data_IF_441556688572
#
_entry.id   IF_441556688572
#
_cell.length_a   1.000
_cell.length_b   1.000
_cell.length_c   1.000
_cell.angle_alpha   90.00
_cell.angle_beta   90.00
_cell.angle_gamma   90.00
#
_symmetry.space_group_name_H-M   'P 1'
#
loop_
_entity.id
_entity.type
_entity.pdbx_description
1 polymer ?
#
# COMPACT_ATOMS: atom_id res chain seq x y z
N UNK A 1 -58.31 17.01 59.11
CA UNK A 1 -57.28 15.57 58.75
C UNK A 1 -56.66 16.26 57.85
N UNK A 2 -55.32 16.80 57.81
CA UNK A 2 -54.04 16.46 56.62
C UNK A 2 -54.09 15.79 55.30
N UNK A 3 -53.23 16.71 54.40
CA UNK A 3 -53.55 16.48 52.98
C UNK A 3 -52.76 14.82 52.44
N UNK A 4 -53.31 14.49 51.24
CA UNK A 4 -51.93 14.20 50.35
C UNK A 4 -52.41 14.35 48.82
N UNK A 5 -51.25 14.65 48.55
CA UNK A 5 -50.57 15.67 46.96
C UNK A 5 -50.70 14.85 45.71
N UNK A 6 -50.69 15.74 44.52
CA UNK A 6 -50.46 15.24 43.75
C UNK A 6 -49.03 14.93 43.22
N UNK A 7 -49.08 14.00 41.98
CA UNK A 7 -47.90 14.17 41.04
C UNK A 7 -48.49 13.49 40.19
N UNK A 8 -49.02 14.32 38.76
CA UNK A 8 -48.64 13.96 37.68
C UNK A 8 -47.45 13.76 36.74
N UNK A 9 -46.57 12.54 36.46
CA UNK A 9 -45.53 12.86 35.91
C UNK A 9 -45.50 12.38 34.42
N UNK A 10 -45.04 13.92 33.97
CA UNK A 10 -45.23 13.78 32.35
C UNK A 10 -43.71 13.35 32.11
N UNK A 11 -43.37 11.94 31.90
CA UNK A 11 -42.04 11.02 31.16
C UNK A 11 -41.54 12.03 29.62
N UNK A 12 -41.10 13.20 29.70
CA UNK A 12 -40.43 13.37 28.09
C UNK A 12 -39.73 12.97 27.88
N UNK A 13 -39.36 11.77 27.03
CA UNK A 13 -38.45 11.14 26.19
C UNK A 13 -37.80 12.35 25.59
N UNK A 14 -36.80 12.24 25.82
CA UNK A 14 -35.37 12.93 24.86
C UNK A 14 -35.30 12.01 23.78
N UNK A 15 -35.57 11.94 22.56
CA UNK A 15 -34.62 11.64 21.71
C UNK A 15 -33.24 12.44 21.29
N UNK A 16 -32.68 11.74 21.41
CA UNK A 16 -31.07 12.11 21.29
C UNK A 16 -30.76 11.99 20.16
N UNK A 17 -31.03 12.81 18.63
CA UNK A 17 -30.58 12.34 17.20
C UNK A 17 -28.70 12.34 17.48
N UNK A 18 -27.93 11.21 17.22
CA UNK A 18 -27.10 11.39 17.39
C UNK A 18 -26.71 11.83 15.82
N UNK A 19 -26.05 12.52 15.72
CA UNK A 19 -25.65 12.99 14.04
C UNK A 19 -24.59 12.86 13.90
N UNK A 20 -24.30 11.29 13.19
CA UNK A 20 -23.12 10.58 12.82
C UNK A 20 -22.14 11.77 12.64
N UNK A 21 -21.33 12.23 12.32
CA UNK A 21 -19.93 13.00 11.88
C UNK A 21 -19.35 11.76 10.67
N UNK A 22 -19.97 11.97 9.94
CA UNK A 22 -18.93 11.18 8.27
C UNK A 22 -17.90 11.98 8.01
N UNK A 23 -16.46 11.62 8.67
CA UNK A 23 -15.88 12.90 7.92
C UNK A 23 -15.47 12.36 6.96
N UNK A 24 -15.46 13.01 5.64
CA UNK A 24 -15.06 12.58 4.50
C UNK A 24 -13.62 11.72 4.43
N UNK A 25 -13.03 10.48 4.16
CA UNK A 25 -11.64 10.38 4.00
C UNK A 25 -11.12 11.12 2.83
N UNK A 26 -10.05 11.49 2.96
CA UNK A 26 -9.29 12.10 2.33
C UNK A 26 -8.09 10.87 1.60
N UNK A 27 -7.81 11.40 -0.14
CA UNK A 27 -7.42 10.52 -0.39
C UNK A 27 -5.93 10.87 0.22
N UNK A 28 -4.64 9.72 0.21
CA UNK A 28 -4.10 9.56 1.06
C UNK A 28 -3.01 9.11 0.00
N UNK A 29 -1.53 9.57 -0.54
CA UNK A 29 -0.47 9.22 -1.22
C UNK A 29 0.09 8.19 -0.71
N UNK A 30 0.39 6.97 -0.95
CA UNK A 30 1.67 6.08 0.07
C UNK A 30 2.91 5.85 -1.16
N UNK A 31 3.90 5.90 -0.55
CA UNK A 31 5.21 5.48 -1.08
C UNK A 31 5.64 4.36 -0.21
N UNK A 32 5.63 2.94 -0.95
CA UNK A 32 6.24 2.18 -0.38
C UNK A 32 7.50 0.90 -0.66
N UNK A 33 8.17 0.39 -0.10
CA UNK A 33 9.57 0.22 -0.78
C UNK A 33 9.42 -1.17 0.52
N UNK A 34 10.16 -2.45 -0.11
CA UNK A 34 10.54 -3.86 0.09
C UNK A 34 11.71 -4.81 -0.42
N UNK A 35 11.64 -5.86 -0.31
CA UNK A 35 12.56 -6.83 -0.99
C UNK A 35 11.69 -7.86 -1.13
N UNK A 36 11.89 -8.78 -2.48
CA UNK A 36 11.55 -9.61 -2.64
C UNK A 36 12.73 -10.73 -2.13
N UNK A 37 12.31 -12.06 -1.40
CA UNK A 37 12.81 -13.02 -0.98
C UNK A 37 13.08 -13.93 -2.69
N UNK A 38 12.50 -14.15 -3.51
CA UNK A 38 12.28 -14.99 -4.54
C UNK A 38 11.97 -14.46 -5.88
N UNK A 39 12.24 -14.83 -7.17
CA UNK A 39 11.82 -14.05 -8.25
C UNK A 39 10.22 -14.14 -8.04
N UNK A 40 9.49 -15.65 -7.90
CA UNK A 40 8.20 -15.60 -8.37
C UNK A 40 7.67 -15.02 -6.51
N UNK A 41 8.12 -14.22 -6.11
CA UNK A 41 7.33 -13.70 -4.69
C UNK A 41 6.23 -12.22 -5.67
N UNK A 42 5.00 -12.49 -5.16
CA UNK A 42 3.90 -11.51 -5.13
C UNK A 42 3.50 -10.79 -3.91
N UNK A 43 3.83 -9.53 -4.22
CA UNK A 43 3.25 -8.27 -3.21
C UNK A 43 2.07 -7.67 -3.60
N UNK A 44 0.67 -7.86 -2.94
CA UNK A 44 -0.41 -7.57 -2.88
C UNK A 44 -0.86 -6.45 -2.04
N UNK A 45 -1.00 -5.14 -2.69
CA UNK A 45 -1.65 -4.00 -1.94
C UNK A 45 -3.20 -3.59 -2.31
N UNK A 46 -3.93 -4.25 -1.35
CA UNK A 46 -5.24 -3.11 -1.43
C UNK A 46 -5.10 -1.68 -1.12
N UNK A 47 -6.21 -0.85 -1.94
CA UNK A 47 -6.67 0.20 -1.69
C UNK A 47 -8.01 0.77 -2.02
N UNK A 48 -8.64 1.62 -1.81
CA UNK A 48 -9.82 1.79 -2.05
C UNK A 48 -10.36 3.20 -2.43
N UNK A 49 -10.95 3.63 -3.41
CA UNK A 49 -11.67 4.92 -4.11
C UNK A 49 -12.97 5.68 -3.55
N UNK A 50 -13.44 6.53 -2.65
CA UNK A 50 -14.34 6.94 -2.56
C UNK A 50 -15.31 7.54 -3.42
N UNK A 51 -15.01 8.36 -4.51
CA UNK A 51 -15.31 8.81 -5.86
C UNK A 51 -14.17 8.96 -6.61
N UNK A 52 -15.20 8.71 -8.62
CA UNK A 52 -14.48 8.80 -9.32
C UNK A 52 -13.66 9.60 -9.30
N UNK A 53 -12.03 8.86 -9.51
CA UNK A 53 -10.72 10.10 -9.47
C UNK A 53 -9.31 9.11 -10.16
N UNK A 54 -8.80 10.03 -10.34
CA UNK A 54 -7.52 9.68 -11.34
C UNK A 54 -6.61 8.93 -9.87
N UNK A 55 -5.77 8.00 -10.24
CA UNK A 55 -4.97 7.38 -9.83
C UNK A 55 -3.49 6.94 -10.51
N UNK A 56 -2.72 7.31 -9.61
CA UNK A 56 -1.03 6.80 -10.15
C UNK A 56 -0.46 6.02 -9.31
N UNK A 57 -0.39 4.79 -10.42
CA UNK A 57 0.66 3.47 -9.56
C UNK A 57 1.77 3.70 -10.99
N UNK A 58 3.09 4.04 -9.84
CA UNK A 58 4.26 4.02 -10.05
C UNK A 58 5.34 3.46 -9.51
N UNK A 59 6.16 2.63 -10.10
CA UNK A 59 7.61 1.91 -9.40
C UNK A 59 8.47 2.93 -9.94
N UNK A 60 9.65 2.37 -8.82
CA UNK A 60 10.95 3.42 -8.75
C UNK A 60 11.80 2.06 -8.65
N UNK A 61 11.49 0.92 -9.07
CA UNK A 61 12.84 0.30 -8.78
C UNK A 61 14.22 -0.02 -9.37
N UNK A 62 13.40 -0.23 -11.18
CA UNK A 62 14.60 -0.21 -11.55
C UNK A 62 15.60 0.64 -12.13
N UNK A 63 14.91 1.90 -12.38
CA UNK A 63 15.49 3.14 -13.07
C UNK A 63 15.98 4.47 -11.77
N UNK A 64 15.19 3.67 -10.59
CA UNK A 64 15.38 4.57 -9.04
C UNK A 64 14.74 5.90 -9.56
N UNK A 65 14.86 6.55 -8.51
CA UNK A 65 14.49 8.04 -8.71
C UNK A 65 13.85 8.62 -6.88
N UNK A 66 12.88 9.41 -7.42
CA UNK A 66 12.25 10.21 -6.09
C UNK A 66 11.01 9.63 -6.23
N UNK A 67 9.89 9.15 -5.16
CA UNK A 67 8.96 8.88 -4.44
C UNK A 67 7.89 10.19 -4.33
N UNK A 68 7.39 10.54 -4.13
CA UNK A 68 5.77 11.34 -3.75
C UNK A 68 6.49 12.23 -2.33
N UNK A 69 6.72 11.16 -1.66
CA UNK A 69 7.02 11.20 -0.37
C UNK A 69 8.18 12.04 -0.36
N UNK A 70 8.71 12.50 -1.00
CA UNK A 70 10.44 12.51 -1.27
C UNK A 70 11.35 11.60 -0.91
N UNK A 71 11.12 10.85 -0.57
CA UNK A 71 12.40 9.85 -0.70
C UNK A 71 13.38 9.48 -1.87
N UNK A 72 14.36 9.50 -1.68
CA UNK A 72 15.33 9.37 -2.64
C UNK A 72 15.50 7.43 -3.07
N UNK A 73 15.70 7.53 -4.28
CA UNK A 73 15.72 5.64 -4.56
C UNK A 73 16.77 5.50 -5.28
N UNK A 74 17.71 4.84 -5.22
CA UNK A 74 19.18 3.94 -5.74
C UNK A 74 18.31 3.41 -6.73
N UNK A 75 19.16 3.38 -8.50
CA UNK A 75 18.57 2.57 -9.07
C UNK A 75 19.35 1.03 -9.28
N UNK A 76 18.80 -0.26 -9.10
CA UNK A 76 19.23 -0.96 -9.04
C UNK A 76 18.39 -2.61 -8.74
N UNK A 77 17.19 -2.16 -8.50
CA UNK A 77 16.39 -3.04 -8.33
C UNK A 77 15.65 -3.73 -9.52
N UNK A 78 14.76 -4.59 -9.24
CA UNK A 78 14.59 -5.87 -10.69
C UNK A 78 13.83 -5.05 -11.53
N UNK A 79 12.92 -5.49 -12.48
CA UNK A 79 12.25 -5.27 -13.61
C UNK A 79 10.93 -5.16 -13.08
N UNK A 80 9.92 -4.78 -12.34
CA UNK A 80 8.66 -4.78 -11.48
C UNK A 80 7.33 -4.83 -12.60
N UNK A 81 6.56 -5.54 -12.91
CA UNK A 81 5.23 -5.48 -13.26
C UNK A 81 3.87 -5.28 -12.77
N UNK A 82 3.58 -4.75 -12.41
CA UNK A 82 1.99 -4.07 -12.20
C UNK A 82 0.77 -4.86 -13.00
N UNK A 83 0.01 -5.19 -11.42
CA UNK A 83 -1.55 -5.76 -12.55
C UNK A 83 -2.36 -5.32 -11.62
N UNK A 84 -3.12 -5.07 -11.91
CA UNK A 84 -4.57 -4.10 -11.27
C UNK A 84 -5.88 -4.72 -11.27
N UNK A 85 -6.77 -4.93 -10.29
CA UNK A 85 -7.57 -5.27 -10.36
C UNK A 85 -8.69 -4.71 -9.78
N UNK A 86 -10.15 -5.19 -9.33
CA UNK A 86 -11.14 -4.73 -8.76
C UNK A 86 -11.57 -5.02 -7.67
N UNK A 87 -12.66 -4.91 -6.93
CA UNK A 87 -12.60 -5.72 -5.66
C UNK A 87 -13.28 -6.80 -5.63
N UNK A 88 -13.98 -7.61 -7.04
CA UNK A 88 -14.26 -9.17 -7.36
C UNK A 88 -13.10 -9.60 -7.81
N UNK A 89 -11.66 -9.34 -7.81
CA UNK A 89 -10.54 -9.36 -8.39
C UNK A 89 -10.56 -9.89 -9.80
N UNK A 90 -11.40 -8.91 -10.23
CA UNK A 90 -11.06 -8.82 -11.69
C UNK A 90 -10.10 -7.97 -12.52
N UNK A 91 -9.47 -8.80 -13.50
CA UNK A 91 -8.33 -8.13 -14.05
C UNK A 91 -9.00 -6.34 -14.44
N UNK A 92 -7.90 -5.16 -14.43
CA UNK A 92 -8.04 -4.25 -15.34
C UNK A 92 -7.14 -4.07 -16.34
N UNK A 93 -6.30 -3.97 -15.21
CA UNK A 93 -5.14 -3.29 -16.48
C UNK A 93 -3.51 -3.91 -15.78
N UNK A 94 -2.57 -4.14 -16.95
CA UNK A 94 -1.47 -4.29 -17.11
C UNK A 94 -0.02 -3.16 -17.19
N UNK A 95 1.18 -3.35 -16.30
CA UNK A 95 1.95 -2.04 -16.86
C UNK A 95 2.98 -2.75 -16.25
N UNK A 96 3.76 -3.01 -17.58
CA UNK A 96 5.28 -3.38 -17.46
C UNK A 96 6.68 -2.81 -18.22
N UNK A 97 6.57 -1.90 -19.06
CA UNK A 97 7.70 -0.95 -19.01
C UNK A 97 6.74 0.13 -19.40
N UNK A 98 7.67 0.97 -18.84
CA UNK A 98 7.26 2.55 -19.51
C UNK A 98 8.52 3.20 -20.51
N UNK A 99 8.92 2.93 -21.72
CA UNK A 99 9.54 3.45 -22.33
C UNK A 99 9.43 5.12 -22.77
N UNK A 100 7.78 5.43 -22.91
CA UNK A 100 7.48 6.86 -23.39
C UNK A 100 8.05 8.06 -22.93
N UNK A 101 8.84 7.95 -21.76
CA UNK A 101 9.83 9.04 -21.16
C UNK A 101 8.87 9.51 -19.59
N UNK A 102 8.18 8.58 -18.98
CA UNK A 102 7.68 8.98 -18.14
C UNK A 102 7.65 8.67 -16.94
N UNK A 103 8.71 7.43 -16.95
CA UNK A 103 9.60 6.90 -16.07
C UNK A 103 11.19 7.41 -16.76
N UNK A 104 12.14 6.69 -14.90
CA UNK A 104 13.45 7.38 -16.06
C UNK A 104 13.97 6.33 -16.73
N UNK A 105 15.09 6.23 -16.90
CA UNK A 105 15.56 5.13 -17.15
C UNK A 105 17.34 4.87 -16.86
N UNK A 106 17.18 3.79 -16.35
CA UNK A 106 18.28 3.03 -15.72
C UNK A 106 19.96 3.77 -16.26
N UNK A 107 20.26 4.31 -15.45
CA UNK A 107 21.37 5.21 -15.75
C UNK A 107 22.94 4.08 -15.93
N UNK A 108 22.66 2.74 -15.75
CA UNK A 108 23.40 1.55 -16.00
C UNK A 108 22.85 1.15 -17.52
N UNK A 109 21.96 0.28 -17.84
CA UNK A 109 21.38 0.09 -18.55
C UNK A 109 21.05 0.56 -19.46
N UNK A 110 20.55 1.69 -19.51
CA UNK A 110 19.94 2.69 -20.47
C UNK A 110 17.95 2.68 -20.66
N UNK A 111 17.84 1.05 -19.85
CA UNK A 111 16.20 0.76 -19.85
C UNK A 111 15.75 2.07 -18.73
N UNK A 112 14.11 1.94 -19.75
CA UNK A 112 13.05 2.20 -18.70
C UNK A 112 12.16 1.36 -18.43
N UNK A 113 12.76 0.08 -17.31
CA UNK A 113 11.81 -1.02 -17.20
C UNK A 113 11.05 -0.73 -15.79
N UNK A 114 11.27 0.60 -14.99
CA UNK A 114 9.10 0.35 -14.15
C UNK A 114 8.47 1.25 -14.43
N UNK A 115 7.19 0.57 -14.02
CA UNK A 115 6.30 0.31 -14.46
C UNK A 115 5.21 1.90 -14.27
N UNK A 116 4.43 2.45 -14.54
CA UNK A 116 4.12 3.40 -14.50
C UNK A 116 2.28 3.03 -15.18
N UNK A 117 1.19 3.59 -14.57
CA UNK A 117 -0.21 3.60 -14.64
C UNK A 117 -0.84 5.23 -14.32
N UNK A 118 -1.53 5.92 -15.28
CA UNK A 118 -2.08 7.15 -14.98
C UNK A 118 -3.74 6.87 -15.11
N UNK A 119 -4.60 6.55 -14.06
CA UNK A 119 -5.71 6.05 -14.81
C UNK A 119 -7.18 6.51 -13.78
N UNK A 120 -8.31 6.67 -14.76
CA UNK A 120 -9.42 7.13 -13.42
C UNK A 120 -9.97 5.92 -13.29
N UNK A 121 -10.14 5.63 -12.41
CA UNK A 121 -10.90 4.47 -11.31
C UNK A 121 -12.44 5.14 -10.84
N UNK A 122 -13.52 4.26 -10.68
CA UNK A 122 -14.37 4.73 -9.94
C UNK A 122 -14.77 4.19 -8.46
N UNK A 123 -15.73 4.35 -7.78
CA UNK A 123 -15.55 4.35 -6.17
C UNK A 123 -15.65 2.71 -6.29
N UNK A 124 -14.95 2.38 -5.17
CA UNK A 124 -14.95 0.62 -4.95
C UNK A 124 -13.35 0.58 -4.43
N UNK A 125 -13.45 -0.92 -4.30
CA UNK A 125 -12.14 -1.64 -3.80
C UNK A 125 -11.18 -2.31 -4.92
N UNK A 126 -9.95 -2.21 -4.66
CA UNK A 126 -8.68 -2.44 -5.72
C UNK A 126 -7.70 -3.17 -5.12
N UNK A 127 -7.03 -4.22 -6.12
CA UNK A 127 -5.73 -5.14 -5.34
C UNK A 127 -4.77 -4.63 -6.47
N UNK A 128 -3.53 -4.17 -6.31
CA UNK A 128 -2.58 -3.66 -6.98
C UNK A 128 -1.47 -5.25 -6.46
N UNK A 129 -1.32 -5.79 -8.09
CA UNK A 129 -0.29 -7.25 -7.35
C UNK A 129 1.35 -6.22 -8.25
N UNK A 130 2.29 -6.47 -7.71
CA UNK A 130 3.51 -6.20 -7.87
C UNK A 130 4.43 -7.25 -7.49
N UNK A 131 5.03 -7.64 -9.18
CA UNK A 131 6.34 -8.74 -9.37
C UNK A 131 7.18 -8.30 -10.25
N UNK A 132 8.01 -9.57 -10.07
CA UNK A 132 9.05 -8.98 -11.07
C UNK A 132 8.68 -10.15 -12.55
N UNK A 133 9.32 -9.08 -13.63
CA UNK A 133 9.23 -9.49 -14.76
C UNK A 133 9.87 -10.89 -14.76
N UNK A 134 9.44 -12.10 -15.74
CA UNK A 134 8.24 -12.00 -16.63
C UNK A 134 6.95 -12.75 -15.29
N UNK A 135 6.63 -12.47 -14.17
CA UNK A 135 5.53 -12.88 -13.54
C UNK A 135 4.24 -12.50 -13.44
N UNK A 136 3.83 -12.94 -14.34
CA UNK A 136 2.41 -12.00 -15.39
C UNK A 136 1.48 -12.99 -14.18
N UNK A 137 0.08 -12.49 -14.36
CA UNK A 137 -0.96 -12.58 -13.86
C UNK A 137 -1.84 -14.09 -14.75
N UNK A 138 -1.55 -15.27 -14.63
CA UNK A 138 -2.02 -15.94 -15.35
C UNK A 138 -3.82 -15.63 -16.41
N UNK A 139 -4.56 -15.06 -16.04
CA UNK A 139 -5.48 -15.03 -16.29
C UNK A 139 -6.77 -13.63 -15.78
N UNK A 140 -7.24 -13.26 -16.41
CA UNK A 140 -8.54 -12.13 -15.86
C UNK A 140 -8.58 -12.34 -14.41
N UNK A 141 -8.54 -13.12 -13.71
CA UNK A 141 -8.94 -13.10 -12.16
C UNK A 141 -7.61 -13.28 -11.02
N UNK A 142 -7.26 -12.48 -10.42
CA UNK A 142 -6.56 -12.25 -9.13
C UNK A 142 -6.64 -14.17 -8.40
N UNK A 143 -7.51 -14.59 -8.40
CA UNK A 143 -7.60 -16.03 -8.18
C UNK A 143 -6.64 -16.78 -8.67
N UNK A 144 -6.66 -16.89 -9.83
CA UNK A 144 -6.33 -17.78 -10.65
C UNK A 144 -4.00 -18.03 -11.10
N UNK A 145 -3.87 -17.02 -9.65
CA UNK A 145 -2.50 -17.12 -9.29
C UNK A 145 -1.39 -15.89 -10.71
N UNK A 146 0.19 -16.60 -11.01
CA UNK A 146 0.89 -15.94 -11.22
C UNK A 146 1.63 -16.96 -12.14
N UNK A 147 2.03 -16.67 -13.42
CA UNK A 147 2.74 -17.49 -14.17
C UNK A 147 4.12 -18.05 -13.45
N UNK A 148 4.45 -17.69 -13.04
CA UNK A 148 6.19 -18.17 -12.22
C UNK A 148 5.80 -18.98 -10.76
N UNK A 149 4.50 -19.04 -10.54
CA UNK A 149 4.28 -19.62 -9.03
C UNK A 149 4.91 -20.86 -8.52
N UNK A 150 5.80 -21.24 -8.04
CA UNK A 150 6.67 -22.02 -7.76
C UNK A 150 7.88 -22.93 -8.45
N UNK A 151 8.16 -21.56 -9.00
CA UNK A 151 9.28 -21.36 -9.81
C UNK A 151 9.92 -20.29 -9.26
N UNK A 152 10.61 -20.23 -7.99
CA UNK A 152 11.44 -19.43 -6.78
C UNK A 152 12.81 -18.69 -7.70
N UNK A 153 13.20 -19.19 -8.62
CA UNK A 153 14.87 -18.22 -9.27
C UNK A 153 14.37 -18.47 -10.81
N UNK A 154 12.87 -18.08 -11.24
CA UNK A 154 12.71 -17.95 -12.97
C UNK A 154 13.37 -17.47 -13.55
N UNK A 155 14.35 -16.44 -13.20
CA UNK A 155 15.18 -15.55 -13.97
C UNK A 155 16.44 -16.37 -14.24
N UNK A 156 16.65 -16.86 -13.67
CA UNK A 156 18.01 -17.88 -13.85
C UNK A 156 18.43 -18.58 -14.83
N UNK A 157 16.87 -18.54 -15.94
CA UNK A 157 16.28 -19.10 -16.80
C UNK A 157 16.55 -18.21 -18.28
N UNK A 158 16.59 -17.14 -17.35
CA UNK A 158 16.56 -16.31 -19.09
C UNK A 158 18.09 -16.79 -19.79
N UNK A 159 18.04 -16.66 -21.38
CA UNK A 159 19.21 -16.91 -22.08
C UNK A 159 19.85 -16.10 -21.72
N UNK A 160 20.46 -15.09 -20.81
CA UNK A 160 21.43 -14.24 -21.10
C UNK A 160 21.89 -13.81 -19.39
N UNK A 161 20.94 -14.38 -18.46
CA UNK A 161 21.93 -14.43 -17.11
C UNK A 161 22.68 -15.57 -16.93
N UNK A 162 23.39 -14.86 -15.98
CA UNK A 162 24.42 -16.10 -15.93
C UNK A 162 24.38 -16.31 -14.74
N UNK A 163 25.04 -18.08 -14.80
CA UNK A 163 24.26 -18.93 -14.26
C UNK A 163 23.77 -18.95 -13.11
N UNK A 164 22.46 -19.34 -12.34
CA UNK A 164 22.11 -19.34 -11.13
C UNK A 164 22.01 -18.03 -10.32
N UNK A 165 21.86 -16.70 -10.83
CA UNK A 165 21.35 -16.00 -10.41
C UNK A 165 19.66 -15.28 -10.22
N UNK A 166 19.52 -14.98 -9.22
CA UNK A 166 17.50 -14.63 -8.95
C UNK A 166 18.12 -13.22 -9.38
N UNK A 167 16.58 -12.52 -9.63
CA UNK A 167 16.69 -10.99 -10.03
C UNK A 167 17.16 -10.44 -11.13
N UNK A 168 17.31 -11.54 -12.39
CA UNK A 168 17.92 -11.38 -13.72
C UNK A 168 17.01 -10.62 -14.05
N UNK A 169 17.60 -9.40 -15.03
CA UNK A 169 16.51 -8.88 -16.15
C UNK A 169 16.76 -9.94 -17.36
N UNK A 170 15.36 -9.38 -17.96
CA UNK A 170 15.83 -9.79 -19.70
C UNK A 170 16.99 -9.82 -20.53
N UNK A 171 17.62 -8.78 -19.93
CA UNK A 171 18.88 -8.45 -21.07
C UNK A 171 20.33 -9.43 -20.60
N UNK A 172 19.91 -9.69 -19.32
CA UNK A 172 21.27 -10.67 -18.62
C UNK A 172 21.69 -9.78 -17.38
N UNK A 173 21.07 -8.55 -16.74
CA UNK A 173 22.28 -7.92 -15.82
C UNK A 173 21.61 -8.55 -14.91
N UNK A 174 22.19 -8.32 -13.43
CA UNK A 174 21.74 -9.49 -12.51
C UNK A 174 21.27 -7.94 -11.59
N UNK A 175 20.22 -7.98 -10.77
CA UNK A 175 19.53 -6.64 -10.50
C UNK A 175 19.81 -7.13 -9.16
N UNK A 176 18.86 -6.25 -7.86
CA UNK A 176 18.90 -6.61 -6.41
C UNK A 176 17.56 -6.92 -6.59
N UNK A 177 16.94 -7.33 -5.13
CA UNK A 177 15.61 -7.75 -4.76
C UNK A 177 14.87 -6.74 -4.34
N UNK A 178 15.26 -5.09 -4.39
CA UNK A 178 14.46 -3.99 -4.01
C UNK A 178 13.36 -3.64 -4.55
N UNK A 179 12.34 -3.16 -4.47
CA UNK A 179 11.35 -2.74 -4.50
C UNK A 179 10.99 -1.20 -4.54
N UNK A 180 10.75 -0.53 -5.08
CA UNK A 180 9.76 0.93 -4.62
C UNK A 180 8.21 1.22 -5.48
N UNK A 181 7.54 1.56 -4.94
CA UNK A 181 6.21 1.62 -5.54
C UNK A 181 5.34 2.89 -4.81
N UNK A 182 4.84 4.21 -5.80
CA UNK A 182 4.12 4.77 -5.41
C UNK A 182 2.11 4.56 -5.86
N UNK A 183 1.82 4.42 -4.84
CA UNK A 183 0.40 4.53 -4.97
C UNK A 183 -0.72 5.54 -4.55
N UNK A 184 -0.97 6.81 -5.45
CA UNK A 184 -1.39 7.78 -5.36
C UNK A 184 -3.05 8.44 -5.78
N UNK A 185 -3.65 9.40 -5.11
CA UNK A 185 -4.65 9.44 -5.37
C UNK A 185 -5.89 8.38 -4.80
N UNK A 186 -5.42 7.71 -3.62
CA UNK A 186 -6.16 6.68 -3.26
C UNK A 186 -6.76 6.68 -1.72
N UNK A 187 -7.35 6.57 -1.15
CA UNK A 187 -7.70 6.20 0.05
C UNK A 187 -7.14 4.18 0.85
N UNK A 188 -6.67 4.24 2.27
CA UNK A 188 -6.23 2.65 2.85
C UNK A 188 -7.66 2.10 2.11
N UNK A 189 -7.21 0.59 2.70
CA UNK A 189 -8.73 -0.27 2.75
C UNK A 189 -9.94 0.14 3.69
N UNK A 190 -10.84 -0.40 3.05
CA UNK A 190 -11.89 0.32 4.32
C UNK A 190 -11.86 -0.55 5.17
N UNK A 191 -11.80 -0.46 6.48
CA UNK A 191 -11.41 -1.37 8.09
C UNK A 191 -13.01 -2.00 7.78
N UNK A 192 -12.98 -3.14 8.19
CA UNK A 192 -14.25 -4.04 8.00
C UNK A 192 -15.17 -3.51 9.41
N UNK A 193 -16.09 -3.57 8.83
CA UNK A 193 -17.12 -3.06 9.75
C UNK A 193 -17.15 -3.60 11.11
N UNK A 194 -17.25 -2.98 12.25
CA UNK A 194 -16.75 -3.60 13.54
C UNK A 194 -17.86 -4.38 14.18
N UNK A 195 -17.48 -6.29 13.67
CA UNK A 195 -18.89 -7.29 13.97
C UNK A 195 -17.99 -8.57 13.09
N UNK A 196 -17.44 -8.03 11.94
CA UNK A 196 -16.38 -9.21 11.20
C UNK A 196 -15.14 -9.21 11.94
N UNK A 197 -14.29 -11.28 11.68
CA UNK A 197 -13.19 -11.00 12.46
C UNK A 197 -12.21 -10.99 10.96
N UNK A 198 -11.55 -9.87 11.42
CA UNK A 198 -10.57 -8.97 10.50
C UNK A 198 -9.72 -10.77 9.89
N UNK A 199 -9.76 -11.06 8.38
CA UNK A 199 -8.48 -11.42 8.03
C UNK A 199 -7.45 -10.78 7.73
N UNK A 200 -5.82 -11.67 8.01
CA UNK A 200 -4.96 -11.06 7.94
C UNK A 200 -4.61 -9.80 6.69
N UNK A 201 -5.08 -8.16 7.20
CA UNK A 201 -4.59 -7.90 5.91
C UNK A 201 -3.05 -6.85 6.80
N UNK A 202 -2.23 -7.43 6.16
CA UNK A 202 -0.74 -6.26 6.36
C UNK A 202 -0.90 -4.84 6.22
N UNK A 203 -1.57 -3.98 6.76
CA UNK A 203 -1.59 -2.75 6.93
C UNK A 203 -0.08 -2.36 6.82
N UNK A 204 0.82 -1.87 6.03
CA UNK A 204 2.34 -1.63 6.32
C UNK A 204 2.09 -0.47 7.49
N UNK A 205 2.54 -0.38 8.70
CA UNK A 205 2.39 0.54 9.44
C UNK A 205 3.24 1.94 8.98
N UNK A 206 2.86 2.68 8.67
CA UNK A 206 3.90 3.92 8.64
C UNK A 206 4.38 4.56 9.74
N UNK A 207 5.68 4.34 9.74
CA UNK A 207 6.65 4.38 10.85
C UNK A 207 6.50 5.98 12.22
N UNK A 208 5.46 5.08 13.12
CA UNK A 208 5.21 5.89 13.91
C UNK A 208 5.96 7.15 14.66
N UNK A 209 5.60 8.29 14.30
CA UNK A 209 6.27 9.20 15.19
C UNK A 209 5.86 8.93 16.70
N UNK A 210 7.29 8.88 17.03
CA UNK A 210 7.39 8.83 18.79
C UNK A 210 7.04 10.28 19.25
N UNK A 211 5.66 10.87 19.23
CA UNK A 211 5.33 11.68 20.65
C UNK A 211 5.24 11.81 21.54
N UNK A 212 6.06 11.46 22.37
CA UNK A 212 5.57 11.15 23.80
C UNK A 212 5.36 12.74 24.35
N UNK A 213 4.28 12.91 24.65
CA UNK A 213 3.65 14.07 25.70
C UNK A 213 3.91 13.84 26.85
N UNK A 214 4.83 14.46 27.90
CA UNK A 214 4.63 14.17 29.26
C UNK A 214 4.78 15.19 29.55
N UNK A 215 3.29 16.32 29.35
CA UNK A 215 3.44 17.54 30.20
C UNK A 215 2.70 17.03 31.76
N UNK A 216 3.70 16.98 32.81
CA UNK A 216 3.50 17.45 33.95
C UNK A 216 2.30 17.43 34.97
N UNK A 217 2.42 16.31 36.22
CA UNK A 217 1.65 17.19 37.38
C UNK A 217 2.70 16.71 38.12
N UNK A 218 3.28 17.73 39.58
CA UNK A 218 2.97 18.56 39.88
C UNK A 218 3.19 18.29 41.74
N UNK A 219 4.29 18.55 41.92
CA UNK A 219 4.55 19.30 43.61
C UNK A 219 4.48 18.33 44.53
N UNK A 220 5.76 18.41 45.48
CA UNK A 220 6.02 18.96 46.95
C UNK A 220 6.38 17.95 48.12
N UNK A 221 7.31 18.49 48.61
CA UNK A 221 8.17 18.82 50.63
C UNK A 221 8.79 17.50 50.61
N UNK A 222 10.47 18.37 50.67
CA UNK A 222 11.21 18.59 51.61
C UNK A 222 11.55 17.37 52.75
N UNK A 223 12.83 17.63 52.95
CA UNK A 223 13.76 17.13 54.00
C UNK A 223 14.07 16.43 54.00
N UNK A 224 15.75 15.66 54.61
CA UNK A 224 16.53 16.24 55.42
C UNK A 224 18.02 15.46 55.05
N UNK A 225 19.26 16.47 55.28
CA UNK A 225 20.52 15.95 55.51
C UNK A 225 20.89 15.37 56.56
N UNK A 226 21.84 14.18 56.25
CA UNK A 226 22.77 13.75 57.18
C UNK A 226 23.42 12.42 56.34
N UNK A 227 24.21 11.92 56.58
CA UNK A 227 25.58 12.71 57.30
C UNK A 227 26.96 12.51 55.83
#
# INVERSE_FOLDING_TARGET
MKPLSALMGVVTGAIVTTLGMTSAALAVDFSLRGTFAQDDDVQLFDFSIATESAVTLRTYSYAGGTQADGTFIDAGGFDPVLSLFDGDGNFIFLSDDDESGTVANDPTTGRAYDGFLDIVLKAGDYTLALTQYNNFSNTTNLADGFRQEGNANFTSNFARCTTDSMFCDFTGDVRTNEWALDILGVLPPSEPDEGEPNPPTQVPEPATTLAFALAGVGALVHRRRQT
#
